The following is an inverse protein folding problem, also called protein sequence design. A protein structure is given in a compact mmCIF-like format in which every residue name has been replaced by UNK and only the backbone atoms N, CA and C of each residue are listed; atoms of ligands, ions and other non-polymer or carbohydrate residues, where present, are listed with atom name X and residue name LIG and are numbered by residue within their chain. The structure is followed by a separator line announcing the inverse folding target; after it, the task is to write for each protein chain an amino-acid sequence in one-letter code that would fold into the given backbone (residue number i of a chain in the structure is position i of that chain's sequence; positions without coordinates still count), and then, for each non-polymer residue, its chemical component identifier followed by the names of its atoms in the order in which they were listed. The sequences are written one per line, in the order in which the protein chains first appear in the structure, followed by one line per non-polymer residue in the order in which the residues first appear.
data_IF_223073351072
#
_entry.id   IF_223073351072
#
_cell.length_a   1.000
_cell.length_b   1.000
_cell.length_c   1.000
_cell.angle_alpha   90.00
_cell.angle_beta   90.00
_cell.angle_gamma   90.00
#
_symmetry.space_group_name_H-M   'P 1'
#
loop_
_entity.id
_entity.type
_entity.pdbx_description
1 polymer ?
#
# COMPACT_ATOMS: atom_id res chain seq x y z
N UNK A 1 -17.68 -5.53 1.86
CA UNK A 1 -16.58 -4.91 2.77
C UNK A 1 -16.96 -4.43 4.19
N UNK A 2 -16.59 -4.72 5.11
CA UNK A 2 -16.86 -3.60 6.46
C UNK A 2 -16.08 -2.67 6.71
N UNK A 3 -16.32 -1.59 7.00
CA UNK A 3 -15.87 -0.40 7.14
C UNK A 3 -15.18 -0.10 8.32
N UNK A 4 -14.09 0.33 8.52
CA UNK A 4 -12.94 0.30 9.74
C UNK A 4 -13.92 1.25 10.33
N UNK A 5 -14.25 1.18 12.07
CA UNK A 5 -14.41 2.52 12.69
C UNK A 5 -13.41 2.95 13.03
N UNK A 6 -12.08 2.72 13.49
CA UNK A 6 -11.12 3.75 13.67
C UNK A 6 -9.47 3.36 12.50
N UNK A 7 -8.96 4.39 12.03
CA UNK A 7 -8.02 4.17 11.42
C UNK A 7 -6.49 4.44 11.91
N UNK A 8 -5.31 3.86 12.14
CA UNK A 8 -4.51 4.38 12.15
C UNK A 8 -3.77 4.79 11.32
N UNK A 9 -2.47 5.60 11.56
CA UNK A 9 -1.98 6.01 9.67
C UNK A 9 -0.23 5.81 10.90
N UNK A 10 0.51 5.45 9.70
CA UNK A 10 1.80 4.70 10.23
C UNK A 10 2.85 5.02 8.96
N UNK A 11 4.04 6.23 9.42
CA UNK A 11 4.56 6.75 8.56
C UNK A 11 5.90 5.58 8.56
N UNK A 12 5.73 4.97 7.26
CA UNK A 12 6.99 3.64 6.51
C UNK A 12 7.94 4.46 5.32
N UNK A 13 8.64 3.46 5.48
CA UNK A 13 10.26 3.70 4.05
C UNK A 13 9.35 4.43 2.77
N UNK A 14 8.13 4.14 2.17
CA UNK A 14 7.68 4.08 0.92
C UNK A 14 6.23 5.20 1.40
N UNK A 15 6.11 5.83 2.31
CA UNK A 15 5.06 6.90 2.82
C UNK A 15 3.92 6.30 3.52
N UNK A 16 3.29 6.61 3.93
CA UNK A 16 2.18 6.16 4.89
C UNK A 16 1.01 5.18 4.38
N UNK A 17 1.39 4.15 5.50
CA UNK A 17 0.11 2.98 5.95
C UNK A 17 -1.50 3.30 6.64
N UNK A 18 -2.15 2.65 5.86
CA UNK A 18 -3.41 2.87 6.73
C UNK A 18 -3.76 1.60 7.27
N UNK A 19 -4.19 1.24 8.55
CA UNK A 19 -4.70 0.29 9.29
C UNK A 19 -5.70 0.30 9.66
N UNK A 20 -6.80 -0.94 9.60
CA UNK A 20 -8.09 -0.81 10.35
C UNK A 20 -7.98 -1.03 11.92
N UNK A 21 -9.18 -0.96 12.53
CA UNK A 21 -8.91 -1.49 14.50
C UNK A 21 -8.25 -2.36 14.67
N UNK A 22 -7.75 -3.58 13.78
CA UNK A 22 -7.04 -5.25 13.80
C UNK A 22 -5.95 -4.70 13.73
N UNK A 23 -5.23 -3.66 13.04
CA UNK A 23 -4.10 -3.39 12.39
C UNK A 23 -3.69 -4.18 11.32
N UNK A 24 -4.87 -4.52 10.57
CA UNK A 24 -4.52 -4.70 9.32
C UNK A 24 -4.73 -3.56 7.91
N UNK A 25 -3.49 -3.87 7.69
CA UNK A 25 -3.04 -3.03 6.51
C UNK A 25 -4.26 -3.10 5.06
N UNK A 26 -4.55 -2.06 4.60
CA UNK A 26 -5.10 -2.03 3.38
C UNK A 26 -4.75 -0.35 2.36
N UNK A 27 -4.30 0.20 2.58
CA UNK A 27 -3.75 0.88 2.34
C UNK A 27 -2.09 1.43 1.84
N UNK A 28 -1.58 0.77 1.28
CA UNK A 28 0.01 0.84 1.56
C UNK A 28 0.46 1.02 0.20
N UNK A 29 1.69 1.16 0.03
CA UNK A 29 2.69 1.47 -1.66
C UNK A 29 2.92 -0.12 -1.69
N UNK A 30 3.30 -0.53 -2.87
CA UNK A 30 3.02 -1.75 -3.49
C UNK A 30 5.02 -1.63 -4.39
N UNK A 31 5.86 -2.40 -4.45
CA UNK A 31 6.87 -2.60 -4.86
C UNK A 31 6.34 -3.25 -6.35
N UNK A 32 6.22 -2.95 -7.50
CA UNK A 32 6.27 -3.35 -8.93
C UNK A 32 7.43 -3.68 -9.02
N UNK A 33 7.01 -4.67 -9.68
CA UNK A 33 9.29 -5.73 -10.52
C UNK A 33 8.66 -5.95 -11.82
N UNK A 34 9.39 -5.28 -12.83
CA UNK A 34 9.77 -5.73 -13.90
C UNK A 34 10.55 -6.66 -14.36
N UNK A 35 9.80 -7.83 -14.65
CA UNK A 35 10.34 -9.13 -15.11
C UNK A 35 10.37 -8.67 -17.02
N UNK A 36 11.94 -8.98 -17.60
CA UNK A 36 12.05 -8.60 -19.06
C UNK A 36 10.91 -10.17 -19.55
N UNK A 37 10.64 -10.19 -20.41
CA UNK A 37 9.39 -12.11 -21.46
C UNK A 37 10.78 -13.16 -21.46
N UNK A 38 12.14 -12.20 -21.32
CA UNK A 38 13.15 -13.66 -21.55
C UNK A 38 13.69 -14.29 -19.99
N UNK A 39 13.27 -13.24 -18.73
CA UNK A 39 13.45 -13.69 -17.66
C UNK A 39 13.72 -15.10 -17.16
N UNK A 40 14.64 -15.48 -16.80
CA UNK A 40 14.57 -17.54 -16.38
C UNK A 40 15.02 -17.00 -14.59
N UNK A 41 14.43 -18.16 -13.91
CA UNK A 41 14.72 -18.23 -12.58
C UNK A 41 16.89 -18.09 -12.37
N UNK A 42 17.28 -16.78 -11.60
CA UNK A 42 18.09 -16.47 -11.27
C UNK A 42 18.95 -15.66 -12.32
N UNK A 43 17.74 -14.62 -13.04
CA UNK A 43 18.08 -13.29 -13.95
C UNK A 43 17.85 -11.93 -12.69
N UNK A 44 18.63 -11.71 -12.76
CA UNK A 44 18.33 -9.94 -11.84
C UNK A 44 17.03 -9.61 -12.72
N UNK A 45 16.36 -9.43 -11.38
CA UNK A 45 14.84 -8.59 -11.73
C UNK A 45 15.14 -6.87 -11.19
N UNK A 46 14.59 -6.00 -11.91
CA UNK A 46 14.37 -4.93 -11.93
C UNK A 46 13.75 -4.40 -11.12
N UNK A 47 14.04 -3.44 -10.21
CA UNK A 47 12.86 -2.93 -9.35
C UNK A 47 12.16 -1.74 -10.55
N UNK A 48 10.73 -1.35 -10.61
CA UNK A 48 10.20 -0.39 -11.27
C UNK A 48 10.04 0.67 -10.66
N UNK A 49 9.18 0.65 -9.72
CA UNK A 49 8.59 1.85 -9.09
C UNK A 49 8.13 1.46 -7.80
N UNK A 50 7.67 2.70 -6.97
CA UNK A 50 7.02 2.69 -6.21
C UNK A 50 5.33 2.78 -6.41
N UNK A 51 4.59 1.95 -6.54
CA UNK A 51 3.05 2.28 -7.08
C UNK A 51 2.08 2.07 -5.39
N UNK A 52 0.69 2.29 -5.95
CA UNK A 52 -0.03 2.65 -4.91
C UNK A 52 -1.34 1.93 -5.54
N UNK A 53 -2.24 1.36 -5.03
CA UNK A 53 -3.24 0.34 -5.56
C UNK A 53 -4.61 1.36 -6.39
N UNK A 54 -4.66 2.60 -6.04
CA UNK A 54 -5.40 3.63 -6.70
C UNK A 54 -4.56 4.60 -7.79
N UNK A 55 -3.07 3.84 -7.48
CA UNK A 55 -2.35 4.64 -8.71
C UNK A 55 -1.74 6.22 -7.92
N UNK A 56 -2.29 6.65 -6.94
CA UNK A 56 -1.73 8.14 -6.30
C UNK A 56 -1.45 7.57 -4.57
N UNK A 57 -0.70 8.20 -3.93
CA UNK A 57 -0.40 8.26 -2.73
C UNK A 57 -1.71 8.16 -1.55
N UNK A 58 -2.48 7.60 -0.91
CA UNK A 58 -3.01 8.08 -0.05
C UNK A 58 -3.09 9.16 0.99
N UNK A 59 -3.98 10.04 0.93
CA UNK A 59 -3.98 11.61 1.07
C UNK A 59 -3.45 11.45 2.84
N UNK A 60 -3.21 11.98 3.47
CA UNK A 60 -2.74 12.40 4.53
C UNK A 60 -4.01 12.37 5.66
N UNK A 61 -4.99 12.39 5.25
CA UNK A 61 -6.02 12.38 6.05
C UNK A 61 -7.30 11.20 6.05
N UNK A 62 -7.12 9.71 6.70
CA UNK A 62 -7.61 8.93 6.55
C UNK A 62 -9.19 9.22 6.65
N UNK A 63 -10.15 8.05 6.24
CA UNK A 63 -11.56 8.47 5.88
C UNK A 63 -11.79 7.22 7.34
N UNK A 64 -11.16 7.57 8.07
CA UNK A 64 -11.94 6.57 9.79
C UNK A 64 -13.60 7.16 9.66
N UNK A 65 -14.68 6.47 9.40
CA UNK A 65 -15.89 6.54 9.59
C UNK A 65 -15.88 6.86 10.76
N UNK A 66 -16.36 7.97 11.28
CA UNK A 66 -16.90 8.18 12.86
C UNK A 66 -18.30 7.75 12.48
N UNK A 67 -18.30 6.65 13.45
CA UNK A 67 -19.30 5.99 14.03
C UNK A 67 -20.00 6.80 14.87
N UNK A 68 -21.35 7.43 14.25
CA UNK A 68 -22.28 7.80 15.20
C UNK A 68 -22.89 6.70 15.71
#
# INVERSE_FOLDING_TARGET
MARPKSVDKVHGTTGWIWQDNNGNVFDTAVHPMRLLPEWKEGDRISFDRVAWPEGREPPSTCPASRGG
#
